data_IF_751442651349
#
_entry.id   IF_751442651349
#
_cell.length_a   1.000
_cell.length_b   1.000
_cell.length_c   1.000
_cell.angle_alpha   90.00
_cell.angle_beta   90.00
_cell.angle_gamma   90.00
#
_symmetry.space_group_name_H-M   'P 1'
#
loop_
_entity.id
_entity.type
_entity.pdbx_description
1 polymer ?
#
# COMPACT_ATOMS: atom_id res chain seq x y z
N UNK A 1 -24.06 -13.97 -17.13
CA UNK A 1 -23.09 -14.38 -17.85
C UNK A 1 -22.01 -13.53 -17.67
N UNK A 2 -21.24 -12.95 -16.72
CA UNK A 2 -19.78 -11.83 -16.71
C UNK A 2 -18.67 -12.67 -16.25
N UNK A 3 -18.31 -13.81 -17.22
CA UNK A 3 -16.89 -13.95 -17.44
C UNK A 3 -16.30 -12.95 -18.81
N UNK A 4 -14.84 -12.40 -18.34
CA UNK A 4 -14.49 -12.29 -19.33
C UNK A 4 -13.70 -10.47 -18.99
N UNK A 5 -13.92 -9.86 -17.96
CA UNK A 5 -12.92 -8.86 -17.68
C UNK A 5 -11.86 -9.01 -16.20
N UNK A 6 -11.43 -9.98 -16.32
CA UNK A 6 -9.95 -9.71 -15.53
C UNK A 6 -9.06 -10.13 -16.76
N UNK A 7 -8.60 -8.63 -16.88
CA UNK A 7 -7.72 -8.37 -17.77
C UNK A 7 -6.10 -8.89 -17.33
N UNK A 8 -6.02 -9.82 -17.71
CA UNK A 8 -4.21 -10.66 -17.91
C UNK A 8 -3.20 -9.84 -17.71
N UNK A 9 -3.13 -8.87 -16.94
CA UNK A 9 -1.93 -8.35 -16.65
C UNK A 9 -1.16 -9.38 -15.70
N UNK A 10 0.06 -10.06 -16.34
CA UNK A 10 0.76 -11.17 -15.60
C UNK A 10 1.27 -10.36 -14.17
N UNK A 11 0.33 -10.47 -13.12
CA UNK A 11 1.01 -10.26 -11.65
C UNK A 11 2.17 -11.12 -11.40
N UNK A 12 3.01 -11.59 -12.15
CA UNK A 12 4.07 -12.77 -11.91
C UNK A 12 5.26 -11.98 -10.71
N UNK A 13 5.34 -10.81 -10.83
CA UNK A 13 5.75 -10.32 -9.13
C UNK A 13 5.24 -10.42 -7.94
N UNK A 14 3.60 -10.44 -7.98
CA UNK A 14 3.21 -10.83 -6.81
C UNK A 14 3.29 -12.29 -6.66
N UNK A 15 3.64 -13.25 -7.50
CA UNK A 15 4.30 -14.78 -7.31
C UNK A 15 5.41 -14.75 -6.66
N UNK A 16 6.13 -13.72 -6.75
CA UNK A 16 8.06 -13.65 -6.44
C UNK A 16 8.26 -14.37 -5.08
N UNK A 17 8.35 -15.09 -5.14
CA UNK A 17 9.40 -15.79 -3.46
C UNK A 17 8.29 -15.49 -2.43
N UNK A 18 7.58 -16.83 -2.19
CA UNK A 18 6.62 -17.26 -1.02
C UNK A 18 6.85 -16.71 0.08
N UNK A 19 6.22 -15.25 0.20
CA UNK A 19 5.88 -14.34 1.33
C UNK A 19 4.66 -14.87 1.79
N UNK A 20 4.09 -14.53 3.47
CA UNK A 20 3.21 -14.37 3.87
C UNK A 20 1.72 -13.48 3.16
N UNK A 21 2.49 -12.43 2.30
CA UNK A 21 1.46 -12.00 1.51
C UNK A 21 1.17 -13.08 0.27
N UNK A 22 1.70 -13.60 -0.04
CA UNK A 22 1.15 -14.80 -1.04
C UNK A 22 0.19 -15.83 -0.86
N UNK A 23 0.12 -16.21 0.32
CA UNK A 23 -0.43 -16.73 0.91
C UNK A 23 -2.31 -16.16 0.71
N UNK A 24 -2.22 -15.43 1.50
CA UNK A 24 -3.31 -13.64 1.41
C UNK A 24 -3.81 -13.77 0.54
N UNK A 25 -2.96 -13.70 -0.88
CA UNK A 25 -3.25 -13.58 -1.59
C UNK A 25 -4.12 -14.65 -3.03
N UNK A 26 -3.49 -15.89 -2.39
CA UNK A 26 -4.37 -16.63 -2.77
C UNK A 26 -5.55 -17.33 -2.50
N UNK A 27 -5.87 -17.02 -0.90
CA UNK A 27 -7.04 -17.11 -0.49
C UNK A 27 -7.60 -15.93 -1.23
N UNK A 28 -6.94 -14.98 -1.32
CA UNK A 28 -8.16 -13.77 -1.90
C UNK A 28 -8.39 -14.14 -3.53
N UNK A 29 -8.07 -15.10 -4.32
CA UNK A 29 -8.43 -15.75 -5.72
C UNK A 29 -9.49 -16.30 -4.87
N UNK A 30 -9.31 -17.33 -4.12
CA UNK A 30 -10.23 -18.46 -3.31
C UNK A 30 -11.48 -18.37 -3.09
N UNK A 31 -11.54 -17.18 -2.71
CA UNK A 31 -13.10 -16.55 -1.70
C UNK A 31 -13.91 -15.96 -2.58
N UNK A 32 -15.21 -16.64 -2.35
CA UNK A 32 -16.28 -16.20 -3.35
C UNK A 32 -16.94 -14.62 -2.99
N UNK A 33 -16.58 -14.38 -2.03
CA UNK A 33 -16.73 -12.88 -1.66
C UNK A 33 -15.99 -11.91 -2.06
N UNK A 34 -14.89 -12.20 -2.69
CA UNK A 34 -14.08 -11.11 -3.16
C UNK A 34 -15.11 -9.75 -4.32
N UNK A 35 -16.35 -10.59 -4.87
CA UNK A 35 -16.12 -9.18 -5.91
C UNK A 35 -17.43 -8.42 -4.94
N UNK A 36 -17.63 -8.72 -3.53
CA UNK A 36 -18.56 -7.27 -2.83
C UNK A 36 -17.77 -6.63 -2.45
N UNK A 37 -16.41 -6.48 -1.85
CA UNK A 37 -15.77 -5.37 -1.00
C UNK A 37 -14.35 -5.02 -2.66
N UNK A 38 -14.78 -5.54 -4.10
CA UNK A 38 -13.60 -5.07 -4.53
C UNK A 38 -13.95 -3.64 -5.12
N UNK A 39 -13.07 -2.36 -5.31
CA UNK A 39 -13.72 -1.21 -5.62
C UNK A 39 -13.01 -1.50 -7.01
N UNK A 40 -13.78 -1.18 -8.06
CA UNK A 40 -12.95 -1.00 -9.74
C UNK A 40 -12.25 0.03 -10.13
N UNK A 41 -12.09 0.81 -9.58
CA UNK A 41 -11.29 1.98 -9.48
C UNK A 41 -9.67 1.92 -9.25
N UNK A 42 -9.51 1.23 -7.88
CA UNK A 42 -8.78 0.82 -7.80
C UNK A 42 -7.88 -0.39 -8.55
N UNK A 43 -6.51 -0.35 -8.33
CA UNK A 43 -5.31 -1.23 -8.58
C UNK A 43 -5.97 -2.55 -7.51
N UNK A 44 -4.93 -4.03 -8.07
CA UNK A 44 -5.19 -4.67 -7.09
C UNK A 44 -4.20 -4.20 -5.88
N UNK A 45 -3.21 -4.08 -6.05
CA UNK A 45 -2.45 -3.70 -4.75
C UNK A 45 -3.47 -2.94 -3.77
N UNK A 46 -3.72 -2.02 -4.46
CA UNK A 46 -4.57 -0.85 -3.59
C UNK A 46 -5.97 -1.82 -2.88
N UNK A 47 -6.54 -2.42 -3.57
CA UNK A 47 -7.77 -2.99 -3.23
C UNK A 47 -6.97 -4.15 -2.12
N UNK A 48 -6.09 -4.51 -2.16
CA UNK A 48 -5.36 -5.61 -0.85
C UNK A 48 -5.22 -4.59 -0.24
N UNK A 49 -4.34 -3.37 -0.39
CA UNK A 49 -3.98 -2.45 1.13
C UNK A 49 -5.40 -1.97 1.50
N UNK A 50 -6.32 -1.84 1.05
CA UNK A 50 -7.95 -1.50 1.83
C UNK A 50 -8.33 -2.14 2.16
N UNK A 51 -8.39 -3.82 1.94
CA UNK A 51 -8.43 -4.83 2.69
C UNK A 51 -8.03 -4.96 3.90
N UNK A 52 -6.47 -4.68 4.35
CA UNK A 52 -5.95 -5.10 5.20
C UNK A 52 -5.92 -3.71 6.47
N UNK A 53 -6.04 -2.88 5.61
CA UNK A 53 -6.80 -1.61 6.24
C UNK A 53 -7.90 -1.44 7.10
N UNK A 54 -8.76 -2.11 6.40
CA UNK A 54 -10.06 -2.53 6.90
C UNK A 54 -10.12 -3.58 7.70
N UNK A 55 -9.32 -4.31 8.13
CA UNK A 55 -9.53 -5.53 8.76
C UNK A 55 -8.44 -5.06 10.56
N UNK A 56 -7.33 -4.35 10.32
CA UNK A 56 -7.10 -3.37 11.45
C UNK A 56 -7.89 -2.45 11.74
N UNK A 57 -8.60 -1.59 11.21
CA UNK A 57 -9.24 -0.55 11.71
C UNK A 57 -11.02 -1.01 11.79
N UNK A 58 -11.32 -2.51 11.83
CA UNK A 58 -12.32 -3.23 12.45
C UNK A 58 -13.68 -2.53 11.81
N UNK A 59 -13.66 -1.90 10.09
CA UNK A 59 -14.59 -1.06 9.66
C UNK A 59 -14.57 -2.12 8.30
N UNK A 60 -15.57 -2.30 7.53
CA UNK A 60 -15.75 -2.64 6.41
C UNK A 60 -15.51 -1.98 5.27
N UNK A 61 -14.56 -2.20 4.09
CA UNK A 61 -13.85 -1.67 3.29
C UNK A 61 -15.08 -0.72 2.26
N UNK A 62 -16.31 -1.18 2.07
CA UNK A 62 -17.65 -0.63 1.58
C UNK A 62 -17.78 0.33 2.46
N UNK A 63 -17.93 0.43 3.80
CA UNK A 63 -18.29 1.36 4.87
C UNK A 63 -17.21 2.75 5.05
N UNK A 64 -16.20 2.30 4.99
CA UNK A 64 -14.30 3.37 4.40
C UNK A 64 -15.07 4.58 3.03
N UNK A 65 -15.07 3.52 2.00
CA UNK A 65 -15.80 3.78 0.74
C UNK A 65 -16.57 5.39 1.09
N UNK A 66 -17.98 4.77 1.74
CA UNK A 66 -18.69 5.72 2.14
C UNK A 66 -18.13 7.02 3.32
N UNK A 67 -17.93 6.97 4.09
CA UNK A 67 -17.19 7.72 4.93
C UNK A 67 -16.40 8.63 4.31
N UNK A 68 -15.35 7.85 3.31
CA UNK A 68 -15.26 9.36 2.49
C UNK A 68 -15.49 9.69 1.22
N UNK A 69 -16.55 9.14 1.62
CA UNK A 69 -17.43 9.65 -0.09
C UNK A 69 -18.02 10.93 0.78
N UNK A 70 -18.19 10.83 1.78
CA UNK A 70 -19.46 11.78 2.47
C UNK A 70 -18.74 12.90 3.05
N UNK A 71 -17.46 12.62 3.60
CA UNK A 71 -16.17 13.83 4.56
C UNK A 71 -15.85 14.40 3.21
N UNK A 72 -15.51 13.85 2.67
CA UNK A 72 -14.58 14.37 1.48
C UNK A 72 -15.26 15.80 0.22
N UNK A 73 -14.82 16.79 0.16
CA UNK A 73 -15.34 17.17 -1.11
C UNK A 73 -15.07 17.08 -3.14
N UNK A 74 -15.85 17.59 -3.64
CA UNK A 74 -15.55 16.91 -4.78
C UNK A 74 -14.73 16.96 -5.29
N UNK A 75 -13.54 18.43 -5.41
CA UNK A 75 -12.65 18.18 -6.24
C UNK A 75 -11.21 17.10 -5.44
N UNK A 76 -11.40 16.23 -3.91
CA UNK A 76 -10.92 14.92 -3.57
C UNK A 76 -11.45 14.13 -4.35
N UNK A 77 -12.83 14.47 -4.86
CA UNK A 77 -13.43 13.14 -5.07
C UNK A 77 -13.13 12.97 -6.73
N UNK A 78 -12.67 13.82 -7.25
CA UNK A 78 -12.23 13.64 -8.61
C UNK A 78 -12.20 12.41 -9.40
N UNK A 79 -12.62 11.53 -10.22
CA UNK A 79 -12.23 10.44 -10.99
C UNK A 79 -10.67 10.40 -11.10
N UNK A 80 -9.79 11.23 -11.91
CA UNK A 80 -8.73 11.03 -12.11
C UNK A 80 -7.71 11.40 -10.59
N UNK A 81 -8.20 11.39 -9.27
CA UNK A 81 -7.42 11.70 -8.15
C UNK A 81 -8.02 10.63 -6.80
N UNK A 82 -9.44 10.14 -7.50
CA UNK A 82 -9.79 9.38 -6.30
C UNK A 82 -9.22 8.02 -5.65
N UNK A 83 -8.76 7.25 -6.69
CA UNK A 83 -8.33 6.11 -6.77
C UNK A 83 -7.13 6.28 -5.03
N UNK A 84 -6.21 7.37 -5.99
CA UNK A 84 -5.15 7.84 -4.86
C UNK A 84 -5.72 8.59 -3.25
N UNK A 85 -6.40 9.42 -3.63
CA UNK A 85 -7.13 9.92 -2.56
C UNK A 85 -7.94 8.96 -1.30
N UNK A 86 -8.75 7.99 -2.13
CA UNK A 86 -8.99 7.39 -1.40
C UNK A 86 -8.32 6.37 -0.47
N UNK A 87 -7.55 5.60 -1.35
CA UNK A 87 -5.91 5.08 -0.68
C UNK A 87 -5.59 5.46 0.52
N UNK A 88 -4.96 6.96 0.11
CA UNK A 88 -4.56 7.85 1.48
C UNK A 88 -5.61 7.98 2.39
N UNK A 89 -6.35 7.76 2.62
CA UNK A 89 -7.82 7.97 3.52
C UNK A 89 -7.71 6.75 4.47
N UNK A 90 -7.34 5.38 3.67
CA UNK A 90 -7.59 4.36 4.29
C UNK A 90 -6.32 4.13 4.93
N UNK A 91 -5.25 4.44 4.11
CA UNK A 91 -3.43 4.32 4.71
C UNK A 91 -3.69 4.91 6.08
N UNK A 92 -3.79 6.55 5.86
CA UNK A 92 -3.91 7.46 7.51
C UNK A 92 -4.55 7.08 8.48
N UNK A 93 -5.76 6.64 8.39
CA UNK A 93 -6.78 6.38 9.31
C UNK A 93 -6.12 5.20 10.02
N UNK A 94 -5.38 3.95 9.42
CA UNK A 94 -4.50 2.81 9.77
C UNK A 94 -3.28 3.14 10.89
N UNK A 95 -2.89 4.13 9.81
CA UNK A 95 -1.32 4.51 10.31
C UNK A 95 -1.80 5.09 11.98
N UNK A 96 -3.03 6.55 11.94
CA UNK A 96 -2.52 7.07 13.13
C UNK A 96 -3.22 6.08 14.12
N UNK A 97 -3.96 5.12 13.79
CA UNK A 97 -4.32 4.31 14.61
C UNK A 97 -3.19 3.38 15.50
N UNK A 98 -2.36 2.80 14.72
CA UNK A 98 -1.33 2.11 14.53
C UNK A 98 -0.24 3.17 15.48
N UNK A 99 -0.03 4.10 15.41
CA UNK A 99 0.74 4.94 16.80
C UNK A 99 0.11 5.04 18.00
N UNK A 100 -1.35 5.01 17.69
CA UNK A 100 -2.02 5.33 19.13
C UNK A 100 -1.73 4.08 19.82
N UNK A 101 -1.86 2.73 19.70
CA UNK A 101 -2.05 1.60 20.27
C UNK A 101 -0.55 0.91 20.25
N UNK A 102 0.37 1.85 19.83
CA UNK A 102 1.75 1.66 20.04
C UNK A 102 2.50 0.62 19.67
N UNK A 103 1.80 0.32 17.86
CA UNK A 103 2.71 -0.84 17.18
C UNK A 103 4.40 -1.30 16.92
N UNK A 104 4.53 -1.97 17.30
CA UNK A 104 6.07 -2.21 17.14
C UNK A 104 6.60 -2.41 15.90
N UNK A 105 7.37 -1.43 15.44
CA UNK A 105 8.14 -1.85 13.94
C UNK A 105 8.93 -3.25 13.69
N UNK A 106 9.01 -4.29 14.57
CA UNK A 106 9.43 -4.93 15.18
C UNK A 106 8.68 -6.24 13.88
N UNK A 107 7.30 -5.92 14.64
CA UNK A 107 6.40 -6.26 13.45
C UNK A 107 6.79 -6.36 11.85
N UNK A 108 7.48 -7.43 11.39
CA UNK A 108 7.32 -7.90 10.39
C UNK A 108 6.36 -7.42 9.10
N UNK A 109 5.49 -8.00 9.41
CA UNK A 109 3.52 -7.64 9.36
C UNK A 109 3.15 -5.91 8.66
N UNK A 110 3.75 -5.78 9.57
CA UNK A 110 3.29 -4.28 10.06
C UNK A 110 4.83 -3.30 9.20
N UNK A 111 5.63 -4.00 8.98
CA UNK A 111 6.77 -3.06 8.41
C UNK A 111 6.23 -3.75 6.40
N UNK A 112 5.85 -4.94 6.09
CA UNK A 112 5.49 -5.17 5.34
C UNK A 112 4.04 -4.49 4.48
N UNK A 113 3.24 -3.67 5.47
CA UNK A 113 2.00 -3.13 5.44
C UNK A 113 2.59 -1.84 4.64
N UNK A 114 3.32 -0.91 5.60
CA UNK A 114 3.70 -0.04 4.85
C UNK A 114 4.24 0.24 3.83
N UNK A 115 5.11 -0.57 3.47
CA UNK A 115 5.64 -0.78 2.49
C UNK A 115 4.89 -0.92 0.94
N UNK A 116 3.56 -1.79 1.49
CA UNK A 116 2.60 -2.18 0.36
C UNK A 116 1.89 -0.82 0.57
N UNK A 117 1.54 -0.21 1.30
CA UNK A 117 1.01 1.37 0.90
C UNK A 117 1.40 2.17 0.09
N UNK A 118 3.06 1.90 0.25
CA UNK A 118 3.56 2.99 -0.51
C UNK A 118 3.91 2.81 -2.33
N UNK A 119 3.69 1.13 -2.40
CA UNK A 119 3.73 0.88 -3.74
C UNK A 119 2.20 0.69 -4.06
N UNK A 120 1.20 0.66 -3.20
CA UNK A 120 -0.33 1.15 -3.94
C UNK A 120 -0.09 2.36 -3.85
N UNK A 121 0.13 3.55 -3.16
CA UNK A 121 0.35 4.79 -3.40
C UNK A 121 1.16 5.27 -5.03
N UNK A 122 2.28 4.58 -5.32
CA UNK A 122 2.51 4.83 -6.70
C UNK A 122 1.51 4.32 -7.53
N UNK A 123 1.08 3.03 -7.86
CA UNK A 123 -0.60 2.38 -8.18
C UNK A 123 -1.84 2.71 -7.81
N UNK A 124 -2.05 3.42 -7.57
CA UNK A 124 -3.37 3.58 -7.11
C UNK A 124 -4.81 3.05 -8.04
N UNK A 125 -4.66 3.54 -9.29
CA UNK A 125 -5.67 2.53 -10.28
C UNK A 125 -5.83 1.76 -10.72
N UNK A 126 -6.52 1.37 -11.14
CA UNK A 126 -6.51 0.26 -12.28
C UNK A 126 -6.16 -0.12 -13.25
N UNK A 127 -5.61 0.74 -13.60
CA UNK A 127 -5.01 1.35 -15.30
C UNK A 127 -3.62 1.24 -14.86
N UNK A 128 -3.05 1.59 -13.64
CA UNK A 128 -1.96 2.10 -12.84
C UNK A 128 -1.09 0.72 -13.30
N UNK A 129 0.47 0.93 -13.38
CA UNK A 129 1.40 -0.32 -13.56
C UNK A 129 2.54 -0.46 -12.73
N UNK A 130 3.19 -1.12 -11.78
CA UNK A 130 3.97 -0.83 -11.09
C UNK A 130 5.66 -0.87 -11.79
N UNK A 131 6.46 0.09 -11.52
CA UNK A 131 7.98 -0.16 -11.69
C UNK A 131 8.69 -1.30 -10.79
N UNK A 132 9.01 -1.70 -11.98
CA UNK A 132 9.78 -2.96 -11.27
C UNK A 132 11.70 -3.34 -11.23
N UNK A 133 11.98 -3.53 -10.31
CA UNK A 133 13.67 -3.11 -10.62
C UNK A 133 14.20 -5.30 -11.77
N UNK A 134 14.83 -4.64 -11.88
CA UNK A 134 15.81 -6.04 -12.63
C UNK A 134 15.17 -7.46 -12.00
N UNK A 135 15.08 -8.02 -11.19
CA UNK A 135 14.53 -9.29 -10.49
C UNK A 135 12.80 -9.47 -10.92
N UNK A 136 12.55 -8.03 -11.26
CA UNK A 136 10.55 -8.18 -11.41
C UNK A 136 9.80 -7.61 -9.86
N UNK A 137 10.79 -7.42 -8.76
CA UNK A 137 9.99 -6.98 -8.14
C UNK A 137 9.55 -5.50 -8.09
N UNK A 138 8.45 -4.83 -7.04
CA UNK A 138 7.86 -4.02 -7.49
C UNK A 138 8.93 -3.20 -6.48
N UNK A 139 8.97 -1.64 -7.02
CA UNK A 139 9.97 -0.73 -5.93
C UNK A 139 9.52 0.89 -5.65
N UNK A 140 9.42 1.09 -4.55
CA UNK A 140 8.69 2.52 -3.81
C UNK A 140 9.88 3.29 -4.45
N UNK A 141 9.48 5.11 -5.00
CA UNK A 141 10.01 5.86 -4.95
C UNK A 141 9.62 7.42 -4.16
N UNK A 142 10.58 8.06 -4.26
CA UNK A 142 10.78 9.43 -3.67
C UNK A 142 9.03 9.95 -3.49
N UNK A 143 7.77 10.23 -3.99
CA UNK A 143 6.65 10.54 -3.65
C UNK A 143 6.12 10.02 -2.77
N UNK A 144 6.09 8.55 -3.26
CA UNK A 144 5.20 7.50 -2.44
C UNK A 144 5.99 7.33 -1.05
N UNK A 145 7.29 7.19 -0.87
CA UNK A 145 7.65 7.42 0.39
C UNK A 145 7.31 8.07 1.37
N UNK A 146 7.84 10.00 0.82
CA UNK A 146 7.43 10.84 1.51
C UNK A 146 6.05 10.90 1.63
N UNK A 147 5.02 10.49 1.55
CA UNK A 147 3.60 10.80 1.09
C UNK A 147 3.68 9.94 2.52
N UNK A 148 3.89 8.24 2.75
CA UNK A 148 3.18 7.74 3.36
C UNK A 148 4.41 7.67 4.57
N UNK A 149 5.50 7.26 4.34
CA UNK A 149 6.48 6.76 5.87
C UNK A 149 6.19 8.05 6.94
N UNK A 150 6.28 9.31 6.71
CA UNK A 150 6.19 10.61 7.65
C UNK A 150 4.81 10.66 8.68
N UNK A 151 3.72 9.62 7.93
CA UNK A 151 2.34 9.42 8.83
C UNK A 151 2.65 8.68 9.77
N UNK A 152 3.98 7.93 9.95
CA UNK A 152 4.31 6.83 11.05
C UNK A 152 5.57 7.77 11.58
N UNK A 153 5.75 8.66 12.78
CA UNK A 153 6.96 9.31 13.04
C UNK A 153 8.19 8.51 13.12
N UNK A 154 8.20 7.44 13.75
CA UNK A 154 9.12 6.40 13.79
C UNK A 154 9.91 6.11 12.41
N UNK A 155 8.85 5.82 11.60
CA UNK A 155 9.51 5.59 10.07
C UNK A 155 10.20 6.69 9.10
N UNK A 156 9.60 8.20 9.34
CA UNK A 156 10.66 9.55 9.04
C UNK A 156 9.36 10.02 9.88
N UNK A 157 10.01 11.74 8.92
CA UNK A 157 9.56 13.16 9.59
C UNK A 157 9.57 13.91 8.32
N UNK A 158 8.95 14.65 8.11
CA UNK A 158 8.72 15.70 7.01
C UNK A 158 10.17 16.51 6.81
N UNK A 159 10.95 16.75 7.57
CA UNK A 159 12.26 17.48 7.63
C UNK A 159 13.35 16.71 7.09
N UNK A 160 13.54 15.16 7.38
CA UNK A 160 14.58 14.30 6.85
C UNK A 160 14.05 12.90 5.74
N UNK A 161 12.61 13.02 5.91
CA UNK A 161 12.09 12.10 4.42
C UNK A 161 13.17 12.08 3.06
N UNK A 162 13.54 13.50 2.52
CA UNK A 162 14.03 13.34 1.33
C UNK A 162 15.84 12.97 1.42
N UNK A 163 16.07 13.40 2.59
CA UNK A 163 17.70 12.63 3.01
C UNK A 163 17.49 11.48 3.15
N UNK A 164 16.87 10.95 4.44
CA UNK A 164 16.67 9.31 4.68
C UNK A 164 16.46 8.95 3.16
N UNK A 165 15.52 9.35 2.12
CA UNK A 165 15.36 8.32 1.01
C UNK A 165 16.34 7.95 0.04
N UNK A 166 17.34 9.48 0.03
CA UNK A 166 18.15 9.30 -0.48
C UNK A 166 19.59 8.32 -0.29
N UNK A 167 19.70 8.05 0.87
CA UNK A 167 20.49 7.36 1.36
C UNK A 167 19.99 5.97 1.24
N UNK A 168 18.71 5.44 1.58
CA UNK A 168 17.81 4.41 1.39
C UNK A 168 18.28 3.73 0.38
N UNK A 169 18.50 4.55 -1.12
CA UNK A 169 18.60 4.27 -2.56
C UNK A 169 19.79 4.56 -3.33
N UNK A 170 20.94 4.85 -2.48
CA UNK A 170 22.30 4.85 -3.16
C UNK A 170 22.44 3.58 -4.02
N UNK A 171 22.50 2.67 -3.66
CA UNK A 171 22.17 1.60 -4.45
C UNK A 171 21.24 0.87 -5.34
N UNK A 172 20.60 1.39 -5.54
CA UNK A 172 19.21 1.03 -6.54
C UNK A 172 18.42 2.37 -7.32
N UNK A 173 19.24 3.09 -7.68
CA UNK A 173 19.07 4.16 -8.77
C UNK A 173 17.62 5.22 -8.19
N UNK A 174 17.79 5.55 -6.87
CA UNK A 174 16.77 6.33 -6.53
C UNK A 174 15.58 5.93 -6.04
N UNK A 175 15.55 4.33 -6.05
CA UNK A 175 13.98 3.31 -5.98
C UNK A 175 14.25 2.44 -4.59
N UNK A 176 13.40 2.84 -3.70
CA UNK A 176 13.52 1.81 -2.94
C UNK A 176 12.85 0.57 -2.73
N UNK A 177 13.82 -0.49 -2.37
CA UNK A 177 13.26 -1.94 -2.29
C UNK A 177 12.88 -2.12 -1.02
N UNK A 178 11.90 -3.38 -0.79
CA UNK A 178 11.77 -3.90 0.11
C UNK A 178 12.55 -4.21 1.29
N UNK A 179 13.45 -5.03 0.65
CA UNK A 179 14.51 -5.57 1.40
C UNK A 179 15.47 -4.47 2.08
N UNK A 180 15.81 -3.32 2.18
CA UNK A 180 16.53 -1.99 2.28
C UNK A 180 15.59 -1.64 3.29
N UNK A 181 14.13 -1.58 2.98
CA UNK A 181 13.27 -0.74 3.79
C UNK A 181 13.17 -1.51 5.41
N UNK A 182 13.11 -2.97 5.33
CA UNK A 182 12.86 -4.12 6.14
C UNK A 182 14.05 -3.95 7.02
N UNK A 183 15.24 -3.94 6.42
CA UNK A 183 16.95 -3.64 7.10
C UNK A 183 16.70 -2.02 8.18
N UNK A 184 16.57 -1.49 6.91
CA UNK A 184 16.30 -0.52 8.07
C UNK A 184 15.44 0.38 9.22
N UNK A 185 14.13 -0.11 9.28
CA UNK A 185 12.91 -0.50 10.27
C UNK A 185 13.17 -1.34 11.36
N UNK A 186 14.01 -2.33 10.87
CA UNK A 186 14.42 -3.55 11.85
C UNK A 186 15.38 -2.71 12.79
N UNK A 187 16.73 -1.92 12.15
CA UNK A 187 17.36 -1.46 12.99
C UNK A 187 16.87 -0.26 13.79
N UNK A 188 15.81 0.53 13.47
CA UNK A 188 15.31 1.24 14.61
C UNK A 188 14.95 1.11 15.82
N UNK A 189 14.15 -0.17 16.24
CA UNK A 189 14.70 -0.51 17.36
C UNK A 189 14.95 -1.63 18.43
N UNK A 190 16.34 -0.90 17.87
CA UNK A 190 17.53 -1.46 18.75
C UNK A 190 18.30 -0.58 19.24
#
# INVERSE_FOLDING_TARGET
>A
MLEGLVREGSFKWLYGKRSSSDEEFEELKNSPSVGRNWISELSVLANMVVRRCSKILAVPASELQASFNAEASDSIKHPSKYARNFLEYCCFRTLALSVQVGVHLADKKFRRLTYDMMLAWETPASASQPLLNVDGEPTVGLEAFSRIAPAFPVISNVVITENLFEVLTLSSNGRLEFCIYDKYLSGIER
#
